data_IF_123985273445
#
_entry.id   IF_123985273445
#
_cell.length_a   1.000
_cell.length_b   1.000
_cell.length_c   1.000
_cell.angle_alpha   90.00
_cell.angle_beta   90.00
_cell.angle_gamma   90.00
#
_symmetry.space_group_name_H-M   'P 1'
#
loop_
_entity.id
_entity.type
_entity.pdbx_description
1 polymer ?
#
# COMPACT_ATOMS: atom_id res chain seq x y z
N UNK A 1 18.39 -32.86 60.79
CA UNK A 1 18.31 -31.49 59.77
C UNK A 1 18.59 -31.91 58.63
N UNK A 2 17.32 -31.45 58.00
CA UNK A 2 17.23 -32.07 56.40
C UNK A 2 18.06 -30.49 55.97
N UNK A 3 18.89 -31.05 54.97
CA UNK A 3 19.71 -29.84 54.16
C UNK A 3 18.79 -29.28 53.22
N UNK A 4 17.94 -28.28 52.83
CA UNK A 4 17.48 -27.71 51.68
C UNK A 4 18.46 -27.11 50.39
N UNK A 5 18.12 -28.04 49.31
CA UNK A 5 18.72 -27.60 48.18
C UNK A 5 18.23 -26.43 47.33
N UNK A 6 19.03 -25.16 47.17
CA UNK A 6 18.40 -24.17 46.89
C UNK A 6 18.71 -24.40 45.04
N UNK A 7 18.07 -25.24 44.07
CA UNK A 7 18.40 -24.85 42.89
C UNK A 7 17.74 -23.60 42.14
N UNK A 8 18.60 -23.24 41.96
CA UNK A 8 18.58 -21.73 41.36
C UNK A 8 18.48 -22.06 39.64
N UNK A 9 17.26 -21.75 39.49
CA UNK A 9 17.12 -22.11 38.20
C UNK A 9 17.26 -20.59 37.58
N UNK A 10 18.14 -20.56 36.48
CA UNK A 10 19.13 -19.31 35.43
C UNK A 10 18.60 -19.66 34.27
N UNK A 11 17.16 -18.75 33.86
CA UNK A 11 16.53 -18.61 32.94
C UNK A 11 17.41 -18.23 32.05
N UNK A 12 18.28 -18.60 31.05
CA UNK A 12 19.06 -17.66 29.97
C UNK A 12 17.70 -17.68 28.85
N UNK A 13 17.73 -16.53 28.59
CA UNK A 13 16.57 -15.91 27.62
C UNK A 13 17.77 -15.62 26.68
N UNK A 14 17.97 -16.29 25.69
CA UNK A 14 18.77 -15.89 24.70
C UNK A 14 17.73 -15.15 23.40
N UNK A 15 18.83 -13.78 23.49
CA UNK A 15 17.91 -12.67 22.43
C UNK A 15 18.74 -13.01 20.90
N UNK A 16 17.54 -12.95 20.50
CA UNK A 16 17.85 -13.33 18.78
C UNK A 16 17.41 -11.59 18.44
N UNK A 17 18.32 -11.30 17.69
CA UNK A 17 18.33 -9.72 17.60
C UNK A 17 16.53 -9.71 16.69
N UNK A 18 15.98 -8.70 16.99
CA UNK A 18 14.58 -8.19 16.83
C UNK A 18 14.81 -7.84 15.06
N UNK A 19 14.35 -8.50 14.25
CA UNK A 19 14.68 -8.25 12.90
C UNK A 19 13.84 -6.84 12.33
N UNK A 20 14.28 -6.22 11.16
CA UNK A 20 13.64 -4.80 10.90
C UNK A 20 11.69 -4.82 10.33
N UNK A 21 11.38 -3.74 11.56
CA UNK A 21 10.43 -3.37 11.73
C UNK A 21 9.86 -2.83 9.97
N UNK A 22 8.85 -2.87 9.16
CA UNK A 22 8.48 -2.28 7.70
C UNK A 22 6.76 -2.10 8.10
N UNK A 23 6.65 -0.71 7.49
CA UNK A 23 5.20 -0.32 7.70
C UNK A 23 4.67 0.07 6.81
N UNK A 24 3.67 -0.53 5.99
CA UNK A 24 2.63 -0.47 5.10
C UNK A 24 1.22 0.42 5.19
N UNK A 25 1.16 1.54 5.01
CA UNK A 25 -0.43 2.32 4.44
C UNK A 25 -1.14 2.10 3.04
N UNK A 26 -2.11 1.40 2.77
CA UNK A 26 -2.77 1.67 1.52
C UNK A 26 -4.13 1.96 2.22
N UNK A 27 -5.34 3.32 1.81
CA UNK A 27 -6.19 3.55 1.70
C UNK A 27 -7.15 3.44 0.75
N UNK A 28 -8.18 2.33 0.63
CA UNK A 28 -9.05 1.98 -0.27
C UNK A 28 -8.83 1.51 -1.55
N UNK A 29 -8.88 0.21 -1.54
CA UNK A 29 -9.90 -1.22 -2.00
C UNK A 29 -9.90 -2.58 -1.71
N UNK A 30 -10.69 -2.93 -1.44
CA UNK A 30 -10.94 -4.66 -1.11
C UNK A 30 -9.62 -5.61 -1.75
N UNK A 31 -9.10 -6.06 -0.44
CA UNK A 31 -8.35 -7.09 -0.52
C UNK A 31 -7.94 -7.74 -1.79
N UNK A 32 -7.60 -7.52 -3.09
CA UNK A 32 -7.51 -8.42 -3.98
C UNK A 32 -6.07 -8.80 -4.37
N UNK A 33 -5.13 -8.83 -3.49
CA UNK A 33 -3.47 -8.82 -3.99
C UNK A 33 -3.35 -10.39 -2.55
N UNK A 34 -2.92 -11.25 -2.84
CA UNK A 34 -2.17 -12.28 -2.17
C UNK A 34 -0.72 -12.78 -2.41
N UNK A 35 0.41 -12.08 -2.42
CA UNK A 35 1.54 -12.04 -2.64
C UNK A 35 2.71 -11.88 -0.57
N UNK A 36 3.68 -12.94 -0.98
CA UNK A 36 3.82 -12.83 0.65
C UNK A 36 4.58 -11.02 0.79
N UNK A 37 3.79 -10.35 2.01
CA UNK A 37 4.45 -9.55 2.50
C UNK A 37 5.83 -9.65 3.02
N UNK A 38 6.78 -9.09 2.26
CA UNK A 38 7.90 -8.91 2.62
C UNK A 38 8.63 -7.94 1.85
N UNK A 39 9.61 -7.12 3.40
CA UNK A 39 10.25 -6.35 3.23
C UNK A 39 10.49 -4.78 1.82
N UNK A 40 9.57 -4.22 2.21
CA UNK A 40 9.07 -2.90 1.53
C UNK A 40 7.80 -3.17 -0.09
N UNK A 41 7.23 -4.37 0.21
CA UNK A 41 6.01 -4.64 -1.01
C UNK A 41 4.88 -4.84 -0.37
N UNK A 42 3.91 -4.75 -0.87
CA UNK A 42 2.16 -4.43 -0.58
C UNK A 42 2.86 -5.02 -2.30
N UNK A 43 1.70 -6.56 -1.80
CA UNK A 43 1.28 -7.15 -2.86
C UNK A 43 0.84 -6.04 -4.30
N UNK A 44 0.70 -6.51 -5.75
CA UNK A 44 -0.33 -5.67 -6.76
C UNK A 44 -1.16 -6.83 -7.02
N UNK A 45 -2.68 -6.35 -7.45
CA UNK A 45 -3.54 -7.03 -8.47
C UNK A 45 -3.77 -8.22 -8.61
N UNK A 46 -4.12 -9.50 -8.00
CA UNK A 46 -4.35 -10.83 -8.60
C UNK A 46 -5.29 -11.52 -8.51
N UNK A 47 -6.11 -12.32 -9.55
CA UNK A 47 -7.86 -12.66 -9.94
C UNK A 47 -7.66 -13.75 -9.23
N UNK A 48 -7.08 -14.27 -8.31
CA UNK A 48 -7.21 -15.71 -7.77
C UNK A 48 -6.63 -15.63 -6.16
N UNK A 49 -7.64 -16.36 -5.40
CA UNK A 49 -7.05 -16.88 -3.79
C UNK A 49 -5.67 -17.72 -3.84
N UNK A 50 -4.76 -16.70 -3.58
CA UNK A 50 -3.49 -17.07 -3.05
C UNK A 50 -3.72 -16.64 -1.24
N UNK A 51 -2.31 -17.22 -0.86
CA UNK A 51 -2.13 -16.88 0.15
C UNK A 51 -1.20 -15.98 1.33
N UNK A 52 -1.58 -15.05 2.36
CA UNK A 52 -0.93 -13.65 2.26
C UNK A 52 0.01 -14.61 3.16
N UNK A 53 1.55 -14.39 3.33
CA UNK A 53 2.55 -14.94 4.19
C UNK A 53 3.27 -13.68 4.43
N UNK A 54 3.48 -13.32 6.28
CA UNK A 54 4.31 -12.07 6.81
C UNK A 54 5.15 -12.64 6.78
N UNK A 55 6.75 -11.91 6.47
CA UNK A 55 8.29 -12.16 6.52
C UNK A 55 8.49 -11.21 6.98
N UNK A 56 9.17 -11.18 7.86
CA UNK A 56 9.84 -9.83 8.49
C UNK A 56 8.51 -9.42 9.68
N UNK A 57 8.71 -8.15 9.90
CA UNK A 57 7.91 -7.52 10.97
C UNK A 57 7.07 -6.47 10.27
N UNK A 58 5.98 -6.60 9.94
CA UNK A 58 5.23 -5.49 9.11
C UNK A 58 3.90 -5.05 10.12
N UNK A 59 3.65 -3.77 10.12
CA UNK A 59 2.82 -2.69 10.40
C UNK A 59 2.14 -2.91 9.60
N UNK A 60 0.64 -2.58 9.33
CA UNK A 60 -0.12 -1.97 8.93
C UNK A 60 -0.69 -0.92 9.45
N UNK A 61 -0.81 0.22 9.06
CA UNK A 61 -1.61 1.31 9.55
C UNK A 61 -3.21 1.08 9.12
N UNK A 62 -4.34 1.87 9.64
CA UNK A 62 -5.91 1.47 9.42
C UNK A 62 -6.34 0.09 9.35
N UNK A 63 -7.30 -0.40 9.14
CA UNK A 63 -8.12 -1.37 9.67
C UNK A 63 -7.36 -2.45 8.46
N UNK A 64 -7.78 -3.80 8.73
CA UNK A 64 -6.76 -5.30 7.86
C UNK A 64 -8.27 -6.08 7.65
N UNK A 65 -8.72 -5.93 6.78
CA UNK A 65 -9.91 -6.62 6.04
C UNK A 65 -9.55 -8.15 5.39
N UNK A 66 -9.50 -9.19 6.20
CA UNK A 66 -9.55 -10.66 5.07
C UNK A 66 -11.20 -11.18 4.20
N UNK A 67 -10.76 -11.11 2.98
CA UNK A 67 -12.31 -11.20 2.68
C UNK A 67 -12.10 -12.62 1.60
N UNK A 68 -13.20 -12.47 1.04
CA UNK A 68 -13.12 -13.71 -0.06
C UNK A 68 -11.73 -14.96 -0.24
N UNK A 69 -12.00 -15.62 0.87
CA UNK A 69 -11.54 -17.18 1.10
C UNK A 69 -9.75 -17.13 1.19
N UNK A 70 -9.17 -15.82 1.61
CA UNK A 70 -7.57 -15.04 1.83
C UNK A 70 -7.64 -16.17 3.01
N UNK A 71 -6.15 -17.15 3.32
CA UNK A 71 -5.47 -16.43 4.33
C UNK A 71 -4.40 -16.56 4.48
N UNK A 72 -3.84 -15.70 6.20
CA UNK A 72 -2.94 -14.79 6.20
C UNK A 72 -2.72 -15.55 7.43
N UNK A 73 -1.17 -15.43 7.24
CA UNK A 73 0.02 -16.03 7.97
C UNK A 73 1.27 -15.37 8.35
N UNK A 74 1.32 -15.71 9.91
CA UNK A 74 2.30 -15.16 10.10
C UNK A 74 3.17 -15.88 10.72
N UNK A 75 4.57 -16.28 10.01
CA UNK A 75 5.52 -17.18 9.85
C UNK A 75 6.12 -16.97 11.28
N UNK A 76 7.02 -18.24 11.05
CA UNK A 76 8.12 -18.12 13.02
C UNK A 76 8.62 -17.45 13.08
N UNK A 77 8.87 -16.34 13.32
CA UNK A 77 9.60 -15.42 13.96
C UNK A 77 9.47 -13.91 13.10
N UNK A 78 8.14 -13.78 12.82
CA UNK A 78 7.69 -13.21 11.91
C UNK A 78 6.95 -11.80 12.89
N UNK A 79 6.63 -10.47 12.80
CA UNK A 79 5.40 -10.30 13.33
C UNK A 79 4.17 -8.85 12.44
N UNK A 80 3.32 -8.70 12.60
CA UNK A 80 2.30 -8.12 12.15
C UNK A 80 1.85 -7.23 12.83
N UNK A 81 1.91 -5.67 12.65
CA UNK A 81 0.84 -4.55 13.89
C UNK A 81 -0.80 -4.30 13.30
N UNK A 82 -1.26 -4.72 13.82
CA UNK A 82 -2.89 -3.49 12.65
C UNK A 82 -2.71 -2.29 13.39
N UNK A 83 -2.65 -1.38 13.04
CA UNK A 83 -3.18 -0.12 14.08
C UNK A 83 -4.50 0.64 13.56
N UNK A 84 -5.51 -0.42 13.52
CA UNK A 84 -6.52 -0.53 13.14
C UNK A 84 -7.15 -1.67 13.61
N UNK A 85 -9.00 -2.51 13.44
CA UNK A 85 -9.02 -3.29 13.38
C UNK A 85 -9.17 -4.57 12.28
N UNK A 86 -8.49 -5.46 12.86
CA UNK A 86 -8.67 -6.73 12.19
C UNK A 86 -10.01 -7.67 12.08
N UNK A 87 -10.62 -7.57 10.32
CA UNK A 87 -12.19 -8.21 9.92
C UNK A 87 -11.62 -9.47 9.42
N UNK A 88 -12.15 -10.53 10.02
CA UNK A 88 -11.75 -12.05 9.61
C UNK A 88 -13.10 -12.39 8.90
N UNK A 89 -13.18 -12.59 7.63
CA UNK A 89 -14.44 -13.20 7.15
C UNK A 89 -14.67 -14.27 7.17
N UNK A 90 -15.93 -14.67 7.00
CA UNK A 90 -16.59 -15.98 7.04
C UNK A 90 -16.03 -17.35 6.47
N UNK A 91 -15.22 -16.91 5.27
CA UNK A 91 -14.49 -17.79 4.39
C UNK A 91 -13.47 -17.78 4.67
N UNK A 92 -12.60 -16.81 5.25
CA UNK A 92 -10.73 -16.47 5.17
C UNK A 92 -10.36 -17.21 6.83
N UNK A 93 -9.25 -16.83 6.99
CA UNK A 93 -8.35 -17.96 8.09
C UNK A 93 -7.33 -17.04 8.01
N UNK A 94 -7.11 -16.99 9.35
CA UNK A 94 -5.49 -16.49 9.91
C UNK A 94 -5.34 -17.25 10.70
N UNK A 95 -3.68 -17.25 10.42
CA UNK A 95 -3.04 -18.28 10.88
C UNK A 95 -1.38 -17.22 11.54
N UNK A 96 -1.46 -17.51 13.02
CA UNK A 96 -0.19 -17.48 13.37
C UNK A 96 0.78 -18.61 13.67
N UNK A 97 1.81 -18.51 13.45
CA UNK A 97 2.83 -19.78 13.29
C UNK A 97 4.00 -19.55 14.72
N UNK A 98 3.80 -20.84 15.01
CA UNK A 98 4.96 -20.64 16.57
C UNK A 98 6.07 -19.55 16.20
N UNK A 99 5.77 -18.34 17.50
CA UNK A 99 7.31 -17.63 17.15
C UNK A 99 6.29 -16.30 16.44
N UNK A 100 5.41 -16.32 15.93
CA UNK A 100 4.69 -15.54 14.84
C UNK A 100 4.04 -14.25 16.02
N UNK A 101 4.22 -13.05 15.58
CA UNK A 101 3.54 -12.27 16.53
C UNK A 101 2.41 -10.99 15.79
N UNK A 102 1.61 -11.14 16.63
CA UNK A 102 0.41 -10.58 15.86
C UNK A 102 -0.31 -9.32 17.17
N UNK A 103 -0.29 -7.83 16.58
CA UNK A 103 -0.57 -7.10 17.19
C UNK A 103 -1.48 -6.28 17.09
N UNK A 104 -2.62 -5.98 17.23
CA UNK A 104 -4.31 -5.21 17.01
C UNK A 104 -4.40 -4.04 17.71
N UNK A 105 -4.29 -2.48 17.19
CA UNK A 105 -4.40 -1.61 18.28
C UNK A 105 -5.90 -1.88 17.87
N UNK A 106 -6.85 -1.72 17.45
CA UNK A 106 -7.98 -1.69 17.07
C UNK A 106 -8.78 -3.37 17.47
N UNK A 107 -10.39 -3.56 17.17
CA UNK A 107 -10.99 -4.62 17.89
C UNK A 107 -10.36 -5.88 16.36
N UNK A 108 -10.60 -6.75 16.95
CA UNK A 108 -10.55 -8.50 16.58
C UNK A 108 -11.49 -9.05 16.46
N UNK A 109 -12.14 -8.92 14.90
CA UNK A 109 -13.61 -9.37 14.57
C UNK A 109 -13.44 -10.33 13.92
N UNK A 110 -14.04 -11.47 14.21
CA UNK A 110 -13.96 -12.95 13.50
C UNK A 110 -15.16 -13.21 13.10
N UNK A 111 -15.64 -13.57 11.86
CA UNK A 111 -16.51 -14.28 11.13
C UNK A 111 -16.25 -15.66 10.57
N UNK A 112 -14.84 -15.31 10.29
CA UNK A 112 -14.38 -16.62 9.57
C UNK A 112 -13.52 -18.19 10.59
N UNK A 113 -12.55 -18.57 10.11
CA UNK A 113 -11.76 -19.81 11.00
C UNK A 113 -10.33 -18.99 11.40
N UNK A 114 -10.04 -19.61 12.93
CA UNK A 114 -8.98 -18.88 13.20
C UNK A 114 -7.95 -19.94 13.59
N UNK A 115 -6.94 -19.81 13.47
CA UNK A 115 -5.96 -21.05 13.70
C UNK A 115 -4.64 -20.47 14.65
N UNK A 116 -4.38 -21.13 15.46
CA UNK A 116 -3.35 -20.49 16.56
C UNK A 116 -2.05 -21.83 16.42
N UNK A 117 -1.11 -22.42 15.71
CA UNK A 117 -0.21 -23.46 16.06
C UNK A 117 0.66 -23.13 17.20
N UNK A 118 0.88 -24.13 18.30
CA UNK A 118 2.02 -24.09 19.25
C UNK A 118 1.99 -24.79 20.66
N UNK A 119 2.71 -25.38 21.18
CA UNK A 119 2.86 -26.04 22.25
C UNK A 119 3.78 -24.79 22.95
N UNK A 120 3.39 -24.70 24.38
CA UNK A 120 3.75 -24.03 25.07
C UNK A 120 5.28 -23.26 25.30
N UNK A 121 5.98 -24.36 24.98
CA UNK A 121 7.33 -23.99 24.84
C UNK A 121 7.79 -23.07 23.87
N UNK A 122 6.85 -22.54 22.77
CA UNK A 122 7.70 -21.87 21.15
C UNK A 122 6.01 -20.83 21.17
N UNK A 123 5.62 -19.73 21.53
CA UNK A 123 5.88 -18.38 21.76
C UNK A 123 4.87 -17.82 20.02
N UNK A 124 3.86 -18.72 19.42
CA UNK A 124 3.10 -17.06 18.81
C UNK A 124 2.46 -17.02 19.90
N UNK A 125 2.14 -15.51 19.58
CA UNK A 125 1.44 -14.30 20.23
C UNK A 125 0.00 -14.05 19.61
N UNK A 126 -0.54 -13.60 20.16
CA UNK A 126 -1.51 -12.77 19.66
C UNK A 126 -1.97 -11.74 20.92
N UNK A 127 -1.91 -10.23 20.13
CA UNK A 127 -2.31 -9.35 21.50
C UNK A 127 -3.09 -8.24 21.04
N UNK A 128 -4.46 -7.90 21.25
CA UNK A 128 -5.83 -7.35 21.35
C UNK A 128 -5.68 -6.23 21.96
N UNK A 129 -6.26 -4.93 21.73
CA UNK A 129 -5.94 -3.57 22.38
C UNK A 129 -7.99 -3.27 22.32
N UNK A 130 -8.14 -3.62 21.95
CA UNK A 130 -9.65 -3.54 21.66
C UNK A 130 -10.39 -5.06 22.12
N UNK A 131 -11.36 -4.97 21.25
CA UNK A 131 -12.32 -6.21 21.66
C UNK A 131 -11.97 -7.64 20.93
N UNK A 132 -12.42 -8.32 21.45
CA UNK A 132 -12.18 -9.69 20.60
C UNK A 132 -13.91 -9.95 19.97
N UNK A 133 -14.70 -10.19 18.82
CA UNK A 133 -15.46 -10.55 18.43
C UNK A 133 -15.94 -11.57 17.45
N UNK A 134 -16.83 -12.50 18.26
CA UNK A 134 -17.07 -13.65 17.40
C UNK A 134 -18.58 -13.27 16.32
N UNK A 135 -18.49 -13.37 15.91
CA UNK A 135 -19.86 -12.99 14.68
C UNK A 135 -20.31 -14.11 14.31
N UNK A 136 -19.50 -15.20 14.06
CA UNK A 136 -19.73 -15.98 12.50
C UNK A 136 -19.44 -17.59 13.55
N UNK A 137 -19.72 -18.61 12.70
CA UNK A 137 -19.60 -19.88 13.30
C UNK A 137 -17.79 -20.29 13.61
N UNK A 138 -16.91 -19.57 13.26
CA UNK A 138 -15.53 -19.60 13.71
C UNK A 138 -15.00 -19.97 14.42
N UNK A 139 -13.80 -21.18 15.14
CA UNK A 139 -14.05 -21.81 15.54
C UNK A 139 -12.20 -20.94 16.43
N UNK A 140 -12.18 -20.35 16.78
CA UNK A 140 -11.07 -19.99 17.83
C UNK A 140 -10.76 -21.62 18.34
N UNK A 141 -9.28 -21.98 17.13
CA UNK A 141 -8.61 -23.35 17.87
C UNK A 141 -7.57 -22.89 18.34
N UNK A 142 -7.38 -22.40 19.34
CA UNK A 142 -6.10 -21.89 20.49
C UNK A 142 -5.40 -23.69 20.79
N UNK A 143 -4.17 -23.31 20.68
CA UNK A 143 -3.87 -24.82 21.22
C UNK A 143 -3.85 -24.80 22.84
N UNK A 144 -3.25 -25.86 23.14
CA UNK A 144 -3.56 -25.90 25.04
C UNK A 144 -3.33 -25.06 25.92
N UNK A 145 -2.46 -24.06 24.95
CA UNK A 145 -0.86 -23.20 25.49
C UNK A 145 -0.64 -21.82 24.72
N UNK A 146 -1.78 -21.48 24.07
CA UNK A 146 -1.82 -20.50 23.04
C UNK A 146 -1.83 -18.55 23.99
N UNK A 147 -0.69 -17.79 23.97
CA UNK A 147 -0.63 -16.56 24.35
C UNK A 147 -1.53 -15.47 23.79
N UNK A 148 -3.26 -15.44 24.07
CA UNK A 148 -3.86 -14.69 23.21
C UNK A 148 -4.10 -13.47 24.65
N UNK A 149 -4.25 -12.74 23.90
CA UNK A 149 -4.21 -11.19 25.13
C UNK A 149 -5.30 -10.04 24.79
N UNK A 150 -6.45 -10.03 25.23
CA UNK A 150 -7.33 -8.88 25.13
C UNK A 150 -7.44 -7.91 25.99
N UNK A 151 -7.23 -6.99 25.71
CA UNK A 151 -7.86 -5.90 26.93
C UNK A 151 -8.74 -5.25 26.73
N UNK A 152 -10.09 -5.22 26.19
CA UNK A 152 -11.16 -5.11 25.70
C UNK A 152 -11.63 -6.46 26.14
N UNK A 153 -13.37 -6.60 26.14
CA UNK A 153 -14.04 -8.03 26.00
C UNK A 153 -13.81 -8.73 25.14
N UNK A 154 -13.76 -9.88 25.37
CA UNK A 154 -13.39 -11.34 24.82
C UNK A 154 -14.82 -11.97 24.72
N UNK A 155 -14.87 -12.20 22.95
CA UNK A 155 -16.66 -13.31 23.47
C UNK A 155 -15.94 -14.60 23.42
N UNK A 156 -14.70 -14.98 23.73
CA UNK A 156 -14.18 -16.23 23.60
C UNK A 156 -14.25 -16.98 25.22
N UNK A 157 -15.21 -18.02 25.78
CA UNK A 157 -15.06 -18.16 26.91
C UNK A 157 -14.10 -19.26 27.25
N UNK A 158 -12.70 -19.12 27.34
CA UNK A 158 -11.71 -19.92 26.84
C UNK A 158 -10.28 -19.61 27.70
N UNK A 159 -10.20 -17.78 26.69
CA UNK A 159 -8.85 -16.98 26.79
C UNK A 159 -9.02 -15.86 28.39
N UNK A 160 -7.87 -16.09 28.68
CA UNK A 160 -7.91 -14.71 29.95
C UNK A 160 -7.68 -13.57 29.57
N UNK A 161 -8.71 -12.92 30.14
CA UNK A 161 -8.75 -11.21 30.07
C UNK A 161 -7.93 -10.74 31.26
N UNK A 162 -6.69 -10.12 30.10
CA UNK A 162 -5.40 -9.97 30.58
C UNK A 162 -4.67 -8.86 30.35
N UNK A 163 -3.46 -8.13 31.22
CA UNK A 163 -2.86 -6.99 30.71
C UNK A 163 -1.81 -7.37 29.37
N UNK A 164 -1.73 -7.10 28.76
CA UNK A 164 -1.17 -7.03 27.31
C UNK A 164 0.65 -6.66 27.77
N UNK A 165 1.29 -7.72 27.74
CA UNK A 165 2.42 -7.63 28.38
C UNK A 165 3.19 -6.31 28.13
N UNK A 166 4.18 -5.51 29.23
CA UNK A 166 4.92 -4.29 28.69
C UNK A 166 5.68 -4.77 27.47
N UNK A 167 6.69 -5.65 27.02
CA UNK A 167 7.15 -6.02 26.11
C UNK A 167 6.45 -6.05 25.08
N UNK A 168 5.35 -6.17 24.51
CA UNK A 168 4.51 -6.52 24.03
C UNK A 168 4.05 -5.39 23.17
N UNK A 169 3.25 -4.50 24.51
CA UNK A 169 2.99 -2.87 24.30
C UNK A 169 4.26 -2.18 23.71
N UNK A 170 5.68 -2.56 23.91
CA UNK A 170 6.65 -1.87 23.24
C UNK A 170 6.91 -2.46 21.81
N UNK A 171 6.74 -3.41 21.19
CA UNK A 171 6.52 -3.45 19.51
C UNK A 171 5.82 -2.07 19.30
N UNK A 172 4.77 -1.88 19.72
CA UNK A 172 3.38 -0.81 19.38
C UNK A 172 4.01 0.55 19.05
N UNK A 173 4.68 1.05 20.13
CA UNK A 173 5.00 2.30 21.00
C UNK A 173 5.95 2.83 19.95
N UNK A 174 6.21 2.37 18.78
CA UNK A 174 6.98 3.56 18.04
C UNK A 174 6.46 3.49 16.81
N UNK A 175 5.22 4.22 16.16
CA UNK A 175 5.55 5.28 14.71
C UNK A 175 6.23 6.03 15.25
N UNK A 176 7.54 5.74 14.42
CA UNK A 176 9.33 6.49 14.71
C UNK A 176 8.40 8.16 14.66
N UNK A 177 7.17 8.20 13.57
CA UNK A 177 7.13 9.54 13.11
C UNK A 177 5.40 9.73 13.09
N UNK A 178 5.44 10.92 13.34
CA UNK A 178 3.50 11.48 13.92
C UNK A 178 3.25 12.41 12.43
N UNK A 179 2.97 12.01 11.83
CA UNK A 179 2.79 13.00 10.29
C UNK A 179 1.05 13.88 10.51
N UNK A 180 1.10 14.83 10.67
CA UNK A 180 0.58 15.92 10.46
C UNK A 180 -0.32 16.66 9.41
N UNK A 181 0.51 16.82 8.60
CA UNK A 181 0.16 17.05 6.79
C UNK A 181 1.03 16.20 5.58
N UNK A 182 0.44 16.26 4.55
CA UNK A 182 1.21 16.42 3.07
C UNK A 182 0.56 17.10 2.36
N UNK A 183 1.01 17.91 1.55
CA UNK A 183 0.24 18.06 0.57
C UNK A 183 0.76 18.93 -0.67
N UNK A 184 0.53 18.92 -1.50
CA UNK A 184 1.22 19.28 -2.77
C UNK A 184 0.43 19.97 -4.05
N UNK A 185 1.61 20.97 -4.39
CA UNK A 185 0.96 21.85 -5.49
C UNK A 185 1.78 22.19 -6.73
N UNK A 186 0.93 21.79 -7.98
CA UNK A 186 1.60 22.25 -9.43
C UNK A 186 1.94 23.68 -9.30
N UNK A 187 3.11 24.32 -9.56
CA UNK A 187 3.52 25.51 -10.07
C UNK A 187 3.32 26.02 -11.19
N UNK A 188 3.50 27.62 -11.44
CA UNK A 188 3.45 28.10 -13.52
C UNK A 188 5.03 27.50 -13.65
N UNK A 189 5.12 27.25 -13.10
CA UNK A 189 6.86 26.77 -13.53
C UNK A 189 7.31 25.22 -13.79
N UNK A 190 5.89 24.64 -14.11
CA UNK A 190 5.88 23.27 -14.19
C UNK A 190 6.43 22.54 -12.80
N UNK A 191 6.81 23.00 -11.86
CA UNK A 191 7.63 22.01 -10.34
C UNK A 191 6.47 21.41 -9.55
N UNK A 192 6.60 20.73 -9.40
CA UNK A 192 5.32 19.77 -7.80
C UNK A 192 6.07 20.57 -6.46
N UNK A 193 5.37 21.21 -6.31
CA UNK A 193 5.87 21.80 -4.76
C UNK A 193 5.47 20.64 -3.76
N UNK A 194 6.14 19.86 -2.90
CA UNK A 194 5.65 18.94 -1.87
C UNK A 194 5.70 19.50 -0.65
N UNK A 195 5.09 19.74 0.31
CA UNK A 195 4.88 20.57 1.86
C UNK A 195 4.69 19.38 2.89
N UNK A 196 5.17 19.03 3.81
CA UNK A 196 4.57 18.17 5.05
C UNK A 196 4.98 18.60 6.53
N UNK A 197 4.68 18.37 7.57
CA UNK A 197 4.74 18.49 8.52
C UNK A 197 4.52 17.52 9.53
N UNK A 198 5.81 16.83 10.02
CA UNK A 198 6.09 16.00 11.53
C UNK A 198 5.39 16.37 12.39
N UNK A 199 4.70 16.09 13.56
CA UNK A 199 4.60 16.25 15.03
C UNK A 199 5.44 16.25 15.96
N UNK A 200 5.84 14.65 15.86
CA UNK A 200 6.93 14.16 16.59
C UNK A 200 8.15 13.47 15.12
N UNK A 201 9.22 13.26 15.83
CA UNK A 201 10.45 12.21 15.11
C UNK A 201 11.14 11.50 16.41
N UNK A 202 11.08 10.10 16.24
CA UNK A 202 11.87 9.16 17.21
C UNK A 202 12.92 8.01 16.61
N UNK A 203 14.36 7.96 16.54
CA UNK A 203 14.79 7.28 15.70
C UNK A 203 14.75 7.59 14.34
N UNK A 204 14.38 8.47 13.42
CA UNK A 204 13.80 8.49 12.39
C UNK A 204 15.68 9.11 11.38
N UNK A 205 15.53 8.64 10.57
CA UNK A 205 16.93 8.74 9.53
C UNK A 205 16.07 9.98 8.22
N UNK A 206 15.10 9.23 7.41
CA UNK A 206 15.03 10.51 6.31
C UNK A 206 13.72 10.27 5.58
N UNK A 207 13.23 11.39 4.88
CA UNK A 207 12.16 10.81 3.75
C UNK A 207 12.57 10.22 2.83
N UNK A 208 12.23 8.95 2.01
CA UNK A 208 11.95 8.93 0.42
C UNK A 208 10.64 9.28 0.06
N UNK A 209 11.37 10.06 -0.91
CA UNK A 209 9.69 10.86 -1.61
C UNK A 209 9.62 10.17 -3.00
N UNK A 210 8.38 9.41 -2.97
CA UNK A 210 8.19 8.49 -4.13
C UNK A 210 6.86 9.25 -4.79
N UNK A 211 6.95 8.87 -6.65
CA UNK A 211 6.16 9.10 -7.16
C UNK A 211 5.59 8.09 -7.98
N UNK A 212 4.17 8.14 -8.70
CA UNK A 212 3.59 7.30 -9.30
C UNK A 212 3.03 8.13 -10.69
N UNK A 213 3.04 7.41 -12.00
CA UNK A 213 2.28 7.62 -12.71
C UNK A 213 0.92 6.61 -13.49
N UNK A 214 1.05 5.68 -12.46
CA UNK A 214 0.38 4.61 -13.14
C UNK A 214 -0.48 3.64 -11.75
N UNK A 215 -0.45 4.28 -10.87
CA UNK A 215 -1.05 4.24 -9.58
C UNK A 215 -0.64 3.09 -8.99
N UNK A 216 0.47 2.43 -9.47
CA UNK A 216 0.91 0.64 -9.56
C UNK A 216 2.38 0.97 -8.89
N UNK A 217 2.83 1.39 -9.59
CA UNK A 217 4.72 1.46 -10.00
C UNK A 217 4.76 2.99 -9.04
N UNK A 218 5.50 3.05 -7.48
CA UNK A 218 6.08 3.93 -6.95
C UNK A 218 7.79 4.03 -6.99
N UNK A 219 8.04 5.17 -7.69
CA UNK A 219 9.43 5.17 -8.46
C UNK A 219 10.14 6.41 -6.76
N UNK A 220 11.49 6.28 -6.36
CA UNK A 220 11.95 7.24 -5.33
C UNK A 220 12.39 7.99 -6.17
N UNK A 221 12.08 9.74 -6.21
CA UNK A 221 12.59 10.44 -6.54
C UNK A 221 13.48 11.59 -6.28
N UNK A 222 13.60 11.38 -4.97
CA UNK A 222 14.87 12.01 -3.80
C UNK A 222 14.66 11.53 -2.59
N UNK A 223 15.51 11.98 -1.58
CA UNK A 223 15.45 12.25 0.02
C UNK A 223 15.29 12.80 0.71
N UNK A 224 15.14 13.47 1.59
CA UNK A 224 14.95 14.63 2.73
C UNK A 224 15.15 14.15 4.29
N UNK A 225 16.41 14.25 4.51
CA UNK A 225 16.90 14.12 5.99
C UNK A 225 16.15 14.31 6.97
N UNK A 226 15.45 13.85 8.29
CA UNK A 226 14.88 14.13 9.30
C UNK A 226 15.83 14.55 10.28
N UNK A 227 15.49 15.19 11.65
CA UNK A 227 16.07 15.97 12.54
C UNK A 227 16.51 14.49 13.88
N UNK A 228 16.16 13.40 13.27
CA UNK A 228 16.63 11.54 14.65
C UNK A 228 15.32 12.39 15.33
N UNK A 229 15.34 13.31 16.14
CA UNK A 229 14.44 13.26 17.58
C UNK A 229 14.27 14.33 17.59
N UNK A 230 12.40 14.46 17.73
CA UNK A 230 11.93 16.00 17.65
C UNK A 230 10.42 15.47 18.33
N UNK A 231 10.02 16.50 19.02
CA UNK A 231 8.71 16.72 20.36
C UNK A 231 8.18 17.50 19.90
N UNK A 232 7.96 18.15 18.29
CA UNK A 232 7.84 19.74 18.11
C UNK A 232 7.29 19.56 16.39
N UNK A 233 6.66 20.43 15.66
CA UNK A 233 6.60 20.64 14.42
C UNK A 233 7.53 20.90 13.80
N UNK A 234 8.17 20.28 12.83
CA UNK A 234 9.12 20.51 11.81
C UNK A 234 8.64 20.18 10.65
N UNK A 235 8.89 21.26 9.74
CA UNK A 235 8.38 21.48 8.68
C UNK A 235 9.64 21.11 7.53
N UNK A 236 8.87 20.75 6.63
CA UNK A 236 9.60 20.00 5.14
C UNK A 236 9.37 20.72 3.69
N UNK A 237 10.31 20.08 2.87
CA UNK A 237 9.42 20.31 1.48
C UNK A 237 10.29 19.99 0.58
N UNK A 238 9.65 19.88 -0.75
CA UNK A 238 10.85 18.90 -1.74
C UNK A 238 10.04 19.26 -3.46
N UNK A 239 10.87 19.85 -3.78
CA UNK A 239 10.64 20.35 -5.00
C UNK A 239 10.47 18.91 -6.34
N UNK A 240 9.59 18.45 -7.05
CA UNK A 240 9.80 17.71 -8.24
C UNK A 240 9.99 18.62 -9.62
N UNK A 241 10.60 19.16 -10.35
CA UNK A 241 10.88 19.68 -11.27
C UNK A 241 11.03 18.99 -12.94
N UNK A 242 10.89 17.75 -12.78
CA UNK A 242 10.62 16.87 -13.82
C UNK A 242 9.40 15.83 -13.50
N UNK A 243 8.22 16.65 -13.42
CA UNK A 243 6.86 16.80 -13.31
C UNK A 243 6.49 15.53 -14.69
N UNK A 244 6.17 14.33 -15.02
CA UNK A 244 5.01 13.70 -15.80
C UNK A 244 3.90 14.42 -16.30
N UNK A 245 3.39 14.76 -17.44
CA UNK A 245 2.32 14.96 -18.13
C UNK A 245 1.28 14.01 -17.42
N UNK A 246 0.19 14.18 -16.84
CA UNK A 246 -1.08 13.47 -16.20
C UNK A 246 -1.13 13.74 -15.04
N UNK A 247 -1.91 12.65 -14.55
CA UNK A 247 -2.45 12.24 -12.98
C UNK A 247 -0.81 11.85 -12.22
N UNK A 248 0.02 12.51 -11.38
CA UNK A 248 1.13 12.08 -10.55
C UNK A 248 0.75 11.73 -9.06
N UNK A 249 0.86 10.74 -8.49
CA UNK A 249 0.67 10.63 -7.18
C UNK A 249 1.74 10.56 -6.82
N UNK A 250 2.20 11.16 -5.73
CA UNK A 250 3.39 11.42 -4.52
C UNK A 250 2.80 10.54 -3.07
N UNK A 251 4.08 9.80 -2.82
CA UNK A 251 4.12 9.47 -1.45
C UNK A 251 4.93 9.82 -0.21
N UNK A 252 5.05 9.92 0.69
CA UNK A 252 6.25 9.51 1.61
C UNK A 252 6.20 8.44 2.47
N UNK A 253 7.52 7.81 2.60
CA UNK A 253 7.90 7.03 3.21
C UNK A 253 9.39 7.40 4.26
N UNK A 254 8.80 7.54 5.35
CA UNK A 254 9.13 8.04 6.35
C UNK A 254 10.51 6.98 6.40
N UNK A 255 12.15 6.65 6.95
CA UNK A 255 13.02 5.60 6.87
C UNK A 255 13.74 6.02 8.23
N UNK A 256 13.80 5.40 9.17
CA UNK A 256 14.36 5.28 10.50
C UNK A 256 16.15 4.37 10.22
N UNK A 257 16.66 5.05 11.84
CA UNK A 257 18.25 4.96 11.49
C UNK A 257 18.17 3.50 11.28
N UNK A 258 17.18 2.41 12.17
CA UNK A 258 17.61 0.95 11.86
C UNK A 258 16.97 -0.20 10.51
N UNK A 259 16.56 1.16 9.48
CA UNK A 259 16.35 1.03 7.93
C UNK A 259 14.56 0.49 8.40
N UNK A 260 14.35 0.35 9.47
CA UNK A 260 12.59 0.29 9.34
C UNK A 260 12.19 1.33 8.59
N UNK A 261 10.73 1.63 8.21
CA UNK A 261 9.92 2.63 7.27
C UNK A 261 8.55 2.71 7.65
N UNK A 262 8.13 4.03 7.24
CA UNK A 262 6.64 3.40 7.65
C UNK A 262 6.02 5.13 5.97
N UNK A 263 5.35 4.01 5.57
CA UNK A 263 4.67 4.96 4.42
C UNK A 263 2.98 5.32 4.51
N UNK A 264 3.07 6.65 3.93
CA UNK A 264 1.85 7.00 4.24
C UNK A 264 1.35 8.14 3.13
N UNK A 265 -0.21 8.03 3.05
CA UNK A 265 -1.15 8.18 1.94
C UNK A 265 -0.91 8.99 0.94
N UNK A 266 -0.79 8.64 -0.43
CA UNK A 266 -0.45 9.14 -1.84
C UNK A 266 -1.46 10.54 -1.92
N UNK A 267 -0.62 11.60 -2.13
CA UNK A 267 -1.41 12.89 -2.94
C UNK A 267 -1.40 12.94 -4.16
N UNK A 268 -2.42 13.14 -5.28
CA UNK A 268 -2.81 13.45 -6.20
C UNK A 268 -2.57 14.48 -6.78
N UNK A 269 -2.05 14.89 -7.75
CA UNK A 269 -1.62 16.36 -8.73
C UNK A 269 -1.86 15.80 -9.89
N UNK A 270 -2.46 17.08 -10.75
CA UNK A 270 -2.75 16.42 -12.10
C UNK A 270 -1.85 17.91 -12.92
N UNK A 271 -0.70 17.04 -13.48
CA UNK A 271 -0.22 18.30 -14.32
C UNK A 271 -1.15 18.23 -16.18
N UNK A 272 -0.86 19.45 -16.41
CA UNK A 272 -2.40 19.47 -18.14
C UNK A 272 -0.96 20.31 -18.31
N UNK A 273 0.20 20.40 -17.90
CA UNK A 273 1.63 21.55 -18.78
C UNK A 273 1.96 20.83 -19.85
N UNK A 274 1.31 19.91 -20.40
CA UNK A 274 2.06 19.03 -21.65
C UNK A 274 1.82 20.61 -23.00
N UNK A 275 2.74 20.00 -23.47
CA UNK A 275 2.53 20.65 -25.27
C UNK A 275 1.40 20.44 -25.85
N UNK A 276 0.48 20.65 -26.66
CA UNK A 276 -0.89 20.37 -26.83
C UNK A 276 -0.56 19.00 -28.04
N UNK A 277 -1.06 17.91 -27.90
CA UNK A 277 -1.01 16.78 -28.32
C UNK A 277 -1.48 16.83 -29.66
N UNK A 278 -0.87 16.84 -31.35
CA UNK A 278 -1.22 17.19 -32.19
C UNK A 278 -1.29 16.06 -33.29
N UNK A 279 -2.53 16.12 -34.67
CA UNK A 279 -2.88 15.01 -35.35
C UNK A 279 -2.83 15.05 -36.29
N UNK A 280 -1.05 14.74 -37.55
CA UNK A 280 -1.16 14.70 -38.70
C UNK A 280 -1.13 13.88 -39.77
N UNK A 281 -1.50 14.21 -41.23
CA UNK A 281 -2.04 15.43 -41.93
C UNK A 281 -3.66 15.69 -41.38
N UNK A 282 -4.31 16.52 -40.92
CA UNK A 282 -5.19 17.34 -40.38
C UNK A 282 -5.69 18.70 -41.43
N UNK A 283 -6.70 18.31 -42.45
CA UNK A 283 -7.60 16.60 -42.96
C UNK A 283 -6.66 15.89 -43.63
N UNK A 284 -7.30 14.14 -43.06
CA UNK A 284 -6.73 13.47 -43.65
C UNK A 284 -7.25 12.85 -44.91
N UNK A 285 -6.71 11.87 -45.84
CA UNK A 285 -7.22 11.28 -46.64
C UNK A 285 -7.72 9.80 -46.49
N UNK A 286 -6.52 8.95 -45.85
CA UNK A 286 -6.44 7.88 -45.15
C UNK A 286 -5.95 7.81 -44.46
N UNK A 287 -6.43 6.98 -43.13
CA UNK A 287 -6.08 7.07 -41.44
C UNK A 287 -5.30 6.53 -41.08
N UNK A 288 -4.82 5.59 -41.82
CA UNK A 288 -3.23 4.92 -41.66
C UNK A 288 -2.21 5.54 -41.91
N UNK A 289 -2.12 6.74 -42.74
CA UNK A 289 -1.59 7.91 -42.28
C UNK A 289 -1.49 9.27 -41.38
N UNK A 290 -2.21 9.01 -40.26
CA UNK A 290 -2.69 9.88 -39.54
C UNK A 290 -1.53 9.53 -38.77
N UNK A 291 -0.63 10.63 -37.75
CA UNK A 291 -0.06 10.39 -36.82
C UNK A 291 -0.16 11.46 -35.82
N UNK A 292 0.24 10.47 -34.55
CA UNK A 292 0.03 11.45 -33.73
C UNK A 292 1.10 11.92 -32.74
N UNK A 293 1.54 13.37 -33.02
CA UNK A 293 2.50 13.89 -32.64
C UNK A 293 2.79 13.90 -31.02
N UNK A 294 3.30 13.17 -30.37
CA UNK A 294 3.26 13.25 -28.66
C UNK A 294 4.88 14.07 -28.64
N UNK A 295 4.63 15.30 -27.70
CA UNK A 295 5.58 15.93 -27.04
C UNK A 295 6.99 15.08 -26.36
N UNK A 296 7.92 15.38 -26.47
CA UNK A 296 9.05 14.79 -26.11
C UNK A 296 8.74 14.43 -23.81
N UNK A 297 7.71 15.98 -23.32
CA UNK A 297 7.56 15.56 -22.17
C UNK A 297 6.27 14.15 -21.89
N UNK A 298 6.19 13.91 -23.33
CA UNK A 298 5.25 12.45 -22.97
C UNK A 298 5.57 11.53 -23.55
N UNK A 299 6.78 11.32 -23.15
CA UNK A 299 7.61 10.30 -24.15
C UNK A 299 6.59 8.62 -23.38
N UNK A 300 6.79 7.65 -24.45
CA UNK A 300 6.46 6.69 -23.97
C UNK A 300 4.87 6.19 -25.18
N UNK A 301 4.40 5.01 -24.60
CA UNK A 301 3.04 4.14 -25.46
C UNK A 301 1.47 4.98 -24.85
N UNK A 302 1.01 5.64 -25.97
CA UNK A 302 -0.47 6.49 -24.59
C UNK A 302 -1.13 5.30 -24.90
N UNK A 303 -1.70 5.41 -23.48
CA UNK A 303 -2.76 4.51 -22.31
C UNK A 303 -3.74 3.84 -23.49
N UNK A 304 -4.11 4.87 -24.42
CA UNK A 304 -5.30 4.60 -25.16
C UNK A 304 -5.66 5.39 -26.58
N UNK A 305 -5.74 5.29 -27.33
CA UNK A 305 -6.14 5.95 -28.85
C UNK A 305 -7.37 5.03 -29.40
N UNK A 306 -8.16 6.37 -29.40
CA UNK A 306 -9.90 5.64 -29.65
C UNK A 306 -10.52 7.32 -30.55
N UNK A 307 -10.82 6.30 -31.47
CA UNK A 307 -11.66 7.12 -32.91
C UNK A 307 -13.03 7.07 -32.84
N UNK A 308 -14.09 8.74 -32.91
CA UNK A 308 -15.32 8.93 -32.59
C UNK A 308 -15.65 9.13 -33.82
N UNK A 309 -17.25 8.60 -34.27
CA UNK A 309 -18.10 9.91 -35.60
C UNK A 309 -18.46 10.58 -34.29
N UNK A 310 -19.28 12.21 -35.42
CA UNK A 310 -19.79 12.91 -35.11
C UNK A 310 -21.27 12.46 -34.00
N UNK A 311 -21.65 11.11 -34.18
CA UNK A 311 -22.88 10.62 -33.36
C UNK A 311 -22.06 9.92 -31.73
N UNK A 312 -20.85 9.83 -31.52
CA UNK A 312 -20.79 9.39 -30.46
C UNK A 312 -19.88 7.61 -30.69
N UNK A 313 -20.24 7.05 -31.69
CA UNK A 313 -19.96 5.82 -32.33
C UNK A 313 -18.78 5.40 -32.36
N UNK A 314 -18.00 4.26 -31.93
CA UNK A 314 -16.82 4.22 -31.59
C UNK A 314 -16.68 3.28 -32.88
N UNK A 315 -15.64 4.14 -33.86
CA UNK A 315 -14.98 3.20 -34.99
C UNK A 315 -13.84 2.67 -34.42
N UNK A 316 -12.74 2.74 -33.48
CA UNK A 316 -11.39 2.44 -33.53
C UNK A 316 -11.00 2.73 -32.37
N UNK A 317 -10.70 1.44 -31.79
CA UNK A 317 -9.59 1.71 -30.70
C UNK A 317 -8.91 0.87 -30.14
N UNK A 318 -7.70 0.88 -29.70
CA UNK A 318 -6.12 0.76 -29.16
C UNK A 318 -5.71 1.16 -27.87
N UNK A 319 -5.47 -0.08 -27.29
CA UNK A 319 -4.51 0.85 -25.48
C UNK A 319 -2.90 0.56 -26.38
N UNK A 320 -2.44 0.96 -25.66
CA UNK A 320 -1.07 0.82 -25.49
C UNK A 320 -0.22 1.22 -26.73
N UNK A 321 -1.18 2.45 -27.38
CA UNK A 321 -0.39 2.85 -28.65
C UNK A 321 0.69 3.17 -28.88
N UNK A 322 1.32 2.80 -29.78
CA UNK A 322 3.19 3.11 -30.03
C UNK A 322 2.64 4.70 -31.05
N UNK A 323 2.83 6.01 -30.06
CA UNK A 323 3.07 7.09 -31.40
C UNK A 323 4.11 6.62 -32.66
N UNK A 324 5.06 6.23 -32.49
CA UNK A 324 5.96 5.76 -33.40
C UNK A 324 5.29 4.89 -34.74
N UNK A 325 4.68 3.88 -34.37
CA UNK A 325 4.88 2.38 -35.21
C UNK A 325 3.33 2.29 -35.48
N UNK A 326 2.36 3.14 -34.56
CA UNK A 326 0.90 2.71 -34.11
C UNK A 326 0.55 3.30 -35.83
N UNK A 327 -0.58 2.71 -36.16
CA UNK A 327 -1.76 3.23 -36.91
C UNK A 327 -3.09 3.39 -36.74
N UNK A 328 -3.59 4.02 -37.08
CA UNK A 328 -5.19 3.85 -37.00
C UNK A 328 -6.05 3.37 -38.55
N UNK A 329 -5.81 1.58 -38.54
CA UNK A 329 -6.24 1.26 -40.03
C UNK A 329 -7.93 1.13 -39.64
N UNK A 330 -8.73 2.04 -40.39
CA UNK A 330 -9.90 1.68 -40.79
C UNK A 330 -10.75 1.60 -42.02
N UNK A 331 -11.47 0.92 -42.81
CA UNK A 331 -11.88 0.48 -43.70
C UNK A 331 -13.24 1.40 -44.25
N UNK A 332 -13.28 1.89 -45.37
CA UNK A 332 -14.71 2.28 -45.87
C UNK A 332 -15.37 3.74 -44.95
N UNK A 333 -14.28 4.38 -44.16
CA UNK A 333 -14.67 5.46 -43.81
C UNK A 333 -14.96 6.71 -44.20
N UNK A 334 -16.52 7.59 -44.54
CA UNK A 334 -16.98 8.71 -45.00
C UNK A 334 -16.42 9.95 -44.71
N UNK A 335 -16.26 10.51 -45.94
CA UNK A 335 -16.03 12.08 -45.16
C UNK A 335 -16.75 12.38 -43.96
N UNK A 336 -16.21 13.44 -43.24
CA UNK A 336 -16.67 13.96 -42.22
C UNK A 336 -15.61 14.53 -41.02
N UNK A 337 -16.24 14.79 -39.96
CA UNK A 337 -15.63 15.10 -38.94
C UNK A 337 -15.50 13.95 -37.76
N UNK A 338 -14.50 13.43 -36.89
CA UNK A 338 -14.43 12.73 -36.62
C UNK A 338 -14.02 12.82 -35.43
N UNK A 339 -13.73 12.43 -33.94
CA UNK A 339 -13.64 12.95 -32.48
C UNK A 339 -12.10 11.85 -32.35
N UNK A 340 -10.59 12.38 -32.04
CA UNK A 340 -9.72 11.37 -31.67
C UNK A 340 -9.58 11.50 -30.42
N UNK A 341 -10.20 10.78 -29.12
CA UNK A 341 -9.92 10.80 -28.11
C UNK A 341 -8.36 10.34 -27.95
N UNK A 342 -7.51 10.62 -27.40
CA UNK A 342 -6.25 10.26 -26.54
C UNK A 342 -6.14 10.23 -24.84
N UNK A 343 -5.91 9.24 -24.21
CA UNK A 343 -5.86 8.89 -23.14
C UNK A 343 -4.15 8.98 -22.73
N UNK A 344 -3.57 9.54 -22.01
CA UNK A 344 -2.26 9.30 -21.34
C UNK A 344 -2.29 9.24 -19.98
N UNK A 345 -1.20 8.75 -18.88
CA UNK A 345 -1.50 9.19 -17.45
C UNK A 345 -2.62 9.57 -17.32
N UNK A 346 -3.59 9.24 -17.25
CA UNK A 346 -4.98 9.40 -16.58
C UNK A 346 -6.03 10.12 -16.81
N UNK A 347 -4.98 11.44 -17.71
CA UNK A 347 -5.94 11.97 -18.37
C UNK A 347 -6.03 11.83 -20.00
N UNK A 348 -7.01 12.63 -20.51
CA UNK A 348 -7.71 12.55 -21.68
C UNK A 348 -7.74 13.09 -22.80
N UNK A 349 -7.48 13.86 -23.55
CA UNK A 349 -7.67 15.01 -24.49
C UNK A 349 -7.89 14.47 -25.88
N UNK A 350 -9.04 15.20 -26.70
CA UNK A 350 -9.84 15.40 -27.66
C UNK A 350 -9.43 16.26 -28.87
N UNK A 351 -9.20 15.47 -29.91
CA UNK A 351 -8.40 15.98 -31.18
C UNK A 351 -9.60 15.78 -32.66
N UNK A 352 -10.01 17.30 -33.25
CA UNK A 352 -10.98 17.51 -34.43
C UNK A 352 -10.12 16.52 -35.24
N UNK A 353 -10.19 15.50 -36.26
CA UNK A 353 -9.84 15.48 -37.33
C UNK A 353 -11.01 15.09 -38.83
N UNK A 354 -10.55 15.79 -39.29
CA UNK A 354 -11.41 15.69 -40.58
C UNK A 354 -10.87 14.74 -41.79
N UNK A 355 -12.00 14.34 -42.30
CA UNK A 355 -11.51 13.43 -43.19
C UNK A 355 -12.11 14.04 -44.64
N UNK A 356 -11.11 14.07 -45.84
CA UNK A 356 -11.43 14.33 -47.10
C UNK A 356 -11.39 13.38 -47.96
#
# INVERSE_FOLDING_TARGET
MKRIILSLLIFTISFTTIAQNTSASEQFTDWDNNGGWSNGTSPGAVTFFEDIEIDGSVVRIDDLDLNLGSVLTINTGDSLVVDGNLNVSSSSELIVEEGGYLYVNGNLVNEGSFIIFGDFTNDGIIAVSGNYIENGLGDLNTGTNSNFYVNGTSDDPGNTDGIIPPEIQAIYNTLPIELKSFEGILTQNKTTELKWITAKEENFSHFEIQRSINNQDFEVIGTVNGLGESNSDVYYSFNDKNVPYGIVRYRLNAVDIDESFELFEAIEIQNTFSSELKAFPNPVTDFSKLRIVVPQDLSGKLNKVALYDNAGSLLYSQTNYDPIDGKIEIENIKEGMYILKITHNGLTENLRIFKH
#
